data_IF_078039678002
#
_entry.id   IF_078039678002
#
_cell.length_a   1.000
_cell.length_b   1.000
_cell.length_c   1.000
_cell.angle_alpha   90.00
_cell.angle_beta   90.00
_cell.angle_gamma   90.00
#
_symmetry.space_group_name_H-M   'P 1'
#
loop_
_entity.id
_entity.type
_entity.pdbx_description
1 polymer ?
#
# COMPACT_ATOMS: atom_id res chain seq x y z
N UNK A 1 22.45 35.00 -37.11
CA UNK A 1 22.38 34.70 -36.13
C UNK A 1 21.40 35.03 -35.24
N UNK A 2 20.54 35.29 -35.39
CA UNK A 2 19.21 34.91 -34.79
C UNK A 2 18.71 33.66 -34.42
N UNK A 3 19.16 32.80 -34.58
CA UNK A 3 18.57 31.41 -34.23
C UNK A 3 19.45 30.68 -33.48
N UNK A 4 20.40 31.14 -32.69
CA UNK A 4 21.17 30.27 -31.86
C UNK A 4 21.10 30.66 -30.20
N UNK A 5 19.72 31.64 -29.84
CA UNK A 5 19.69 31.57 -28.63
C UNK A 5 18.06 32.01 -28.16
N UNK A 6 17.51 31.28 -29.33
CA UNK A 6 16.03 30.69 -28.82
C UNK A 6 15.01 32.38 -28.17
N UNK A 7 15.56 33.53 -28.23
CA UNK A 7 14.45 35.17 -27.63
C UNK A 7 14.36 35.80 -29.14
N UNK A 8 13.21 36.52 -29.04
CA UNK A 8 13.09 37.23 -29.87
C UNK A 8 13.70 38.25 -30.80
N UNK A 9 13.77 38.36 -31.76
CA UNK A 9 15.44 39.41 -32.44
C UNK A 9 15.03 41.38 -31.82
N UNK A 10 14.28 40.99 -30.87
CA UNK A 10 14.28 42.92 -30.35
C UNK A 10 14.87 42.42 -29.25
N UNK A 11 14.55 41.59 -28.06
CA UNK A 11 15.63 41.42 -27.21
C UNK A 11 16.54 41.18 -27.69
N UNK A 12 17.42 40.23 -28.52
CA UNK A 12 18.95 40.85 -28.62
C UNK A 12 19.15 41.44 -28.83
N UNK A 13 18.80 42.48 -29.82
CA UNK A 13 19.17 43.69 -30.15
C UNK A 13 19.12 44.78 -28.93
N UNK A 14 17.97 44.62 -27.80
CA UNK A 14 18.22 45.37 -26.32
C UNK A 14 19.53 45.17 -25.73
N UNK A 15 19.73 43.75 -26.01
CA UNK A 15 21.02 42.84 -25.23
C UNK A 15 22.70 43.88 -25.97
N UNK A 16 22.13 43.85 -27.18
CA UNK A 16 23.47 44.13 -27.83
C UNK A 16 23.62 45.96 -27.49
N UNK A 17 22.41 46.59 -27.96
CA UNK A 17 22.63 47.84 -27.81
C UNK A 17 22.82 48.13 -26.06
N UNK A 18 22.47 47.82 -25.50
CA UNK A 18 23.57 47.97 -24.16
C UNK A 18 24.50 47.01 -23.65
N UNK A 19 25.33 46.64 -24.58
CA UNK A 19 26.71 45.69 -24.48
C UNK A 19 26.36 44.69 -23.20
N UNK A 20 25.24 43.61 -22.86
CA UNK A 20 24.97 43.25 -21.50
C UNK A 20 24.56 41.57 -22.45
N UNK A 21 24.89 41.64 -23.80
CA UNK A 21 24.72 40.37 -24.52
C UNK A 21 25.13 38.99 -24.12
N UNK A 22 26.80 39.27 -23.62
CA UNK A 22 27.47 37.99 -22.92
C UNK A 22 27.15 37.79 -22.06
N UNK A 23 26.47 38.49 -20.78
CA UNK A 23 26.37 38.03 -19.76
C UNK A 23 24.56 37.74 -19.39
N UNK A 24 23.89 38.31 -20.05
CA UNK A 24 22.16 38.08 -20.41
C UNK A 24 22.24 36.53 -21.25
N UNK A 25 23.43 36.39 -22.37
CA UNK A 25 23.00 35.43 -23.10
C UNK A 25 23.81 34.10 -21.73
N UNK A 26 24.59 34.46 -21.25
CA UNK A 26 25.08 33.31 -19.84
C UNK A 26 23.89 32.87 -19.01
N UNK A 27 23.48 34.13 -17.87
CA UNK A 27 22.12 34.14 -17.74
C UNK A 27 21.24 33.16 -18.26
N UNK A 28 20.85 33.09 -19.51
CA UNK A 28 19.65 32.63 -20.38
C UNK A 28 20.18 31.13 -20.26
N UNK A 29 21.90 30.62 -20.96
CA UNK A 29 21.97 29.46 -21.29
C UNK A 29 21.70 28.31 -19.64
N UNK A 30 22.21 29.54 -18.33
CA UNK A 30 22.18 28.75 -17.08
C UNK A 30 20.81 28.61 -16.36
N UNK A 31 19.82 29.32 -16.90
CA UNK A 31 18.31 29.25 -16.90
C UNK A 31 17.73 27.67 -17.41
N UNK A 32 18.22 27.97 -19.05
CA UNK A 32 17.69 26.71 -19.65
C UNK A 32 18.08 25.24 -19.04
N UNK A 33 19.49 25.19 -18.29
CA UNK A 33 20.39 24.35 -17.96
C UNK A 33 19.38 23.64 -16.70
N UNK A 34 19.27 24.56 -16.04
CA UNK A 34 18.48 24.67 -14.12
C UNK A 34 17.01 24.05 -14.97
N UNK A 35 15.91 24.45 -16.09
CA UNK A 35 14.93 24.18 -15.99
C UNK A 35 15.01 22.78 -16.71
N UNK A 36 16.12 22.34 -17.97
CA UNK A 36 16.28 21.23 -18.27
C UNK A 36 15.99 20.09 -17.37
N UNK A 37 17.37 20.29 -16.89
CA UNK A 37 17.67 19.34 -14.82
C UNK A 37 16.47 19.34 -14.18
N UNK A 38 15.81 20.40 -13.99
CA UNK A 38 15.04 20.03 -12.76
C UNK A 38 13.68 19.40 -13.66
N UNK A 39 13.37 19.54 -14.80
CA UNK A 39 12.11 18.85 -15.64
C UNK A 39 12.52 16.95 -15.71
N UNK A 40 13.61 16.91 -15.72
CA UNK A 40 14.53 15.88 -15.99
C UNK A 40 14.69 15.03 -14.51
N UNK A 41 14.63 16.14 -13.65
CA UNK A 41 14.62 15.29 -12.34
C UNK A 41 13.39 15.00 -11.99
N UNK A 42 12.00 16.04 -12.12
CA UNK A 42 10.93 15.70 -11.62
C UNK A 42 10.33 14.67 -12.48
N UNK A 43 10.27 14.32 -14.17
CA UNK A 43 10.18 13.15 -15.41
C UNK A 43 10.88 11.74 -14.43
N UNK A 44 11.91 11.54 -13.54
CA UNK A 44 12.72 10.58 -13.52
C UNK A 44 11.90 10.39 -12.10
N UNK A 45 11.98 11.46 -10.92
CA UNK A 45 11.21 10.77 -9.78
C UNK A 45 9.70 10.20 -9.96
N UNK A 46 9.07 10.97 -11.20
CA UNK A 46 7.02 10.68 -11.40
C UNK A 46 7.72 9.32 -11.91
N UNK A 47 8.30 9.24 -12.93
CA UNK A 47 8.48 7.39 -12.96
C UNK A 47 8.80 6.31 -12.54
N UNK A 48 9.64 6.93 -11.65
CA UNK A 48 10.34 6.56 -10.17
C UNK A 48 9.11 5.40 -9.49
N UNK A 49 8.21 6.62 -8.98
CA UNK A 49 7.42 7.01 -8.34
C UNK A 49 5.96 5.59 -8.83
N UNK A 50 6.05 6.14 -9.95
CA UNK A 50 4.94 4.61 -10.79
C UNK A 50 5.28 3.78 -10.51
N UNK A 51 6.78 3.47 -11.01
CA UNK A 51 7.22 2.05 -10.65
C UNK A 51 7.05 1.09 -9.40
N UNK A 52 7.15 2.40 -8.23
CA UNK A 52 7.08 1.99 -7.28
C UNK A 52 5.63 1.48 -6.76
N UNK A 53 4.54 2.27 -7.13
CA UNK A 53 3.36 2.37 -7.04
C UNK A 53 3.19 0.57 -7.73
N UNK A 54 3.44 0.59 -8.30
CA UNK A 54 3.29 -1.19 -9.46
C UNK A 54 3.88 -2.25 -8.60
N UNK A 55 4.82 -1.71 -8.51
CA UNK A 55 5.39 -3.03 -7.53
C UNK A 55 5.10 -3.28 -6.03
N UNK A 56 4.20 -1.70 -5.82
CA UNK A 56 3.54 -2.59 -4.32
C UNK A 56 1.75 -2.79 -4.33
N UNK A 57 1.42 -2.83 -6.07
CA UNK A 57 0.41 -3.14 -6.04
C UNK A 57 0.56 -4.74 -6.51
N UNK A 58 1.78 -5.43 -6.93
CA UNK A 58 2.18 -6.57 -7.19
C UNK A 58 2.39 -7.05 -6.06
N UNK A 59 3.08 -6.56 -4.69
CA UNK A 59 3.41 -7.46 -4.05
C UNK A 59 2.05 -7.51 -3.03
N UNK A 60 1.41 -6.84 -3.09
CA UNK A 60 -0.13 -6.60 -2.14
C UNK A 60 -1.04 -8.11 -2.88
N UNK A 61 -0.90 -7.98 -4.35
CA UNK A 61 -1.56 -8.68 -4.71
C UNK A 61 -1.54 -10.16 -4.51
N UNK A 62 0.33 -10.46 -4.68
CA UNK A 62 0.74 -11.61 -4.08
C UNK A 62 1.12 -12.41 -2.89
N UNK A 63 0.83 -11.40 -1.89
CA UNK A 63 0.37 -11.43 -0.22
C UNK A 63 -0.65 -11.93 -0.03
N UNK A 64 -1.61 -11.62 -1.08
CA UNK A 64 -2.80 -11.57 -0.59
C UNK A 64 -3.15 -12.84 -1.23
N UNK A 65 -2.93 -13.25 -2.09
CA UNK A 65 -3.14 -15.00 -2.43
C UNK A 65 -2.58 -16.25 -1.26
N UNK A 66 -1.57 -15.79 -1.04
CA UNK A 66 -0.46 -16.26 0.34
C UNK A 66 -1.58 -16.30 1.49
N UNK A 67 -2.17 -15.18 1.84
CA UNK A 67 -3.20 -14.95 2.79
C UNK A 67 -4.13 -15.85 3.13
N UNK A 68 -4.89 -15.90 1.78
CA UNK A 68 -5.80 -16.52 1.67
C UNK A 68 -5.83 -17.49 1.42
N UNK A 69 -4.53 -18.69 0.88
CA UNK A 69 -4.44 -20.10 0.72
C UNK A 69 -3.86 -20.24 2.30
N UNK A 70 -3.52 -19.46 3.06
CA UNK A 70 -2.84 -20.04 4.54
C UNK A 70 -4.22 -19.81 5.56
N UNK A 71 -5.30 -19.36 4.99
CA UNK A 71 -6.26 -18.93 5.43
C UNK A 71 -6.94 -20.47 5.32
N UNK A 72 -7.22 -20.85 3.74
CA UNK A 72 -7.74 -22.00 3.04
C UNK A 72 -7.41 -23.15 4.18
N UNK A 73 -6.18 -23.20 4.62
CA UNK A 73 -5.59 -24.65 5.04
C UNK A 73 -6.35 -24.73 6.52
N UNK A 74 -6.48 -23.27 6.89
CA UNK A 74 -6.99 -23.15 8.45
C UNK A 74 -8.25 -23.67 8.28
N UNK A 75 -8.97 -23.35 8.01
CA UNK A 75 -10.68 -23.55 7.69
C UNK A 75 -10.66 -24.94 7.28
N UNK A 76 -9.80 -25.67 6.27
CA UNK A 76 -9.91 -27.43 6.48
C UNK A 76 -9.41 -27.81 6.94
N UNK A 77 -8.71 -27.41 8.52
CA UNK A 77 -8.15 -27.99 9.30
C UNK A 77 -8.92 -27.96 10.29
N UNK A 78 -9.64 -27.01 10.89
CA UNK A 78 -10.88 -26.87 11.67
C UNK A 78 -11.93 -27.10 11.48
N UNK A 79 -12.32 -27.88 10.19
CA UNK A 79 -13.55 -28.47 9.71
C UNK A 79 -13.04 -30.02 10.22
N UNK A 80 -11.83 -30.58 9.55
CA UNK A 80 -11.67 -31.90 10.25
C UNK A 80 -11.80 -31.98 12.04
N UNK A 81 -10.97 -30.82 12.74
CA UNK A 81 -11.11 -30.87 14.27
C UNK A 81 -12.54 -31.03 14.57
N UNK A 82 -13.80 -30.51 14.30
CA UNK A 82 -14.62 -30.45 14.40
C UNK A 82 -15.23 -32.09 13.94
N UNK A 83 -14.85 -32.60 12.99
CA UNK A 83 -15.01 -34.14 12.65
C UNK A 83 -14.87 -34.96 13.54
N UNK A 84 -13.22 -34.98 14.14
CA UNK A 84 -12.61 -35.28 15.16
C UNK A 84 -13.62 -35.55 16.14
N UNK A 85 -14.47 -34.21 16.69
CA UNK A 85 -14.91 -33.99 17.74
C UNK A 85 -16.32 -34.92 17.99
N UNK A 86 -16.71 -35.82 16.74
CA UNK A 86 -17.87 -36.49 16.87
C UNK A 86 -17.45 -37.77 16.35
N UNK A 87 -16.03 -38.11 17.16
CA UNK A 87 -15.93 -39.54 16.73
C UNK A 87 -15.88 -40.31 18.41
N UNK A 88 -15.82 -41.45 18.70
CA UNK A 88 -15.52 -42.16 20.50
C UNK A 88 -14.38 -41.55 20.58
N UNK A 89 -14.33 -40.99 22.19
CA UNK A 89 -13.22 -40.67 22.73
C UNK A 89 -11.42 -41.17 22.00
N UNK A 90 -11.58 -42.62 22.32
CA UNK A 90 -10.79 -43.65 22.09
C UNK A 90 -10.35 -43.49 20.43
N UNK A 91 -11.32 -42.85 19.80
CA UNK A 91 -10.48 -42.75 18.35
C UNK A 91 -10.14 -41.44 18.31
N UNK A 92 -10.19 -40.10 19.28
CA UNK A 92 -10.18 -38.97 19.29
C UNK A 92 -8.50 -38.92 18.49
N UNK A 93 -8.01 -39.12 19.94
CA UNK A 93 -6.64 -39.53 20.34
C UNK A 93 -5.48 -39.74 19.38
N UNK A 94 -5.90 -40.75 17.91
CA UNK A 94 -5.49 -41.02 17.18
C UNK A 94 -5.58 -40.25 16.20
N UNK A 95 -6.40 -39.60 15.78
CA UNK A 95 -6.81 -38.80 14.44
C UNK A 95 -6.21 -37.33 14.91
N UNK A 96 -6.06 -36.88 16.04
CA UNK A 96 -5.35 -35.02 16.44
C UNK A 96 -3.92 -35.50 16.44
N UNK A 97 -3.59 -36.70 16.90
CA UNK A 97 -2.32 -36.98 16.59
C UNK A 97 -1.09 -36.87 15.16
N UNK A 98 -2.85 -36.98 14.27
CA UNK A 98 -2.54 -36.71 12.64
C UNK A 98 -2.19 -35.16 12.48
N UNK A 99 -2.48 -34.19 13.87
CA UNK A 99 -2.19 -32.81 13.11
C UNK A 99 -0.88 -32.71 14.08
N UNK A 100 -0.30 -32.13 13.23
CA UNK A 100 1.06 -31.58 13.61
C UNK A 100 1.12 -30.19 13.85
N UNK A 101 1.46 -29.81 15.44
CA UNK A 101 1.68 -28.47 16.12
C UNK A 101 2.78 -28.00 15.16
N UNK A 102 4.16 -28.14 15.21
CA UNK A 102 4.91 -27.70 13.84
C UNK A 102 4.37 -26.96 12.41
N UNK A 103 3.34 -28.19 12.36
CA UNK A 103 2.79 -27.76 10.74
C UNK A 103 1.62 -26.60 11.00
N UNK A 104 1.09 -26.72 11.88
CA UNK A 104 0.38 -25.42 12.20
C UNK A 104 0.52 -23.87 12.73
N UNK A 105 1.85 -24.04 13.18
CA UNK A 105 2.55 -23.21 13.71
C UNK A 105 3.64 -22.31 12.38
N UNK A 106 3.83 -22.90 11.49
CA UNK A 106 4.27 -23.12 9.96
C UNK A 106 3.69 -22.25 9.49
N UNK A 107 1.98 -22.45 8.93
CA UNK A 107 0.39 -22.00 8.38
C UNK A 107 0.51 -20.59 8.95
N UNK A 108 0.65 -20.55 10.79
CA UNK A 108 0.25 -19.30 11.65
C UNK A 108 1.62 -18.34 11.12
N UNK A 109 2.58 -18.70 11.25
CA UNK A 109 3.66 -17.49 10.70
C UNK A 109 3.72 -17.20 9.44
N UNK A 110 3.04 -17.98 8.00
CA UNK A 110 2.75 -17.65 6.73
C UNK A 110 1.63 -16.59 6.80
N UNK A 111 0.52 -17.12 7.41
CA UNK A 111 -0.45 -15.90 7.77
C UNK A 111 -0.20 -14.54 8.39
N UNK A 112 0.49 -14.43 9.38
CA UNK A 112 1.30 -13.33 10.11
C UNK A 112 1.78 -12.10 9.09
N UNK A 113 2.82 -13.19 8.48
CA UNK A 113 4.26 -12.55 7.44
C UNK A 113 3.53 -11.88 6.37
N UNK A 114 2.44 -12.93 5.57
CA UNK A 114 1.76 -12.19 4.20
C UNK A 114 1.11 -10.69 5.24
N UNK A 115 0.25 -11.23 6.03
CA UNK A 115 -0.91 -9.91 6.52
C UNK A 115 -0.20 -8.56 6.88
N UNK A 116 1.21 -9.07 7.21
CA UNK A 116 2.25 -7.56 7.63
C UNK A 116 2.84 -6.83 6.18
N UNK A 117 3.13 -7.69 5.14
CA UNK A 117 3.53 -7.24 3.74
C UNK A 117 2.67 -6.34 3.09
N UNK A 118 1.19 -6.95 3.66
CA UNK A 118 0.36 -6.15 3.14
C UNK A 118 0.20 -5.18 3.21
N UNK A 119 0.18 -4.75 5.12
CA UNK A 119 0.14 -3.80 5.76
C UNK A 119 0.85 -2.57 5.30
N UNK A 120 2.19 -3.53 4.80
CA UNK A 120 3.56 -3.17 4.64
C UNK A 120 3.47 -2.04 2.80
N UNK A 121 2.68 -2.85 2.44
CA UNK A 121 2.35 -2.82 0.53
C UNK A 121 1.35 -1.74 0.49
N UNK A 122 0.09 -1.31 1.29
CA UNK A 122 -0.84 -0.17 1.75
C UNK A 122 -0.55 1.06 2.28
N UNK A 123 0.68 0.60 3.17
CA UNK A 123 0.69 1.72 4.21
C UNK A 123 -0.23 1.59 4.90
N UNK A 124 -1.23 1.24 5.04
CA UNK A 124 -2.29 0.39 6.12
C UNK A 124 -1.81 -0.40 6.85
N UNK A 125 -2.19 0.06 8.92
CA UNK A 125 -1.77 -0.74 9.73
C UNK A 125 -2.89 -2.03 9.71
N UNK A 126 -2.57 -3.35 9.67
CA UNK A 126 -3.67 -4.38 9.92
C UNK A 126 -4.22 -4.52 11.38
N UNK A 127 -4.91 -4.31 11.78
CA UNK A 127 -5.45 -3.87 12.96
C UNK A 127 -6.26 -5.80 13.51
N UNK A 128 -5.72 -6.21 14.17
CA UNK A 128 -6.32 -7.78 14.47
C UNK A 128 -7.85 -7.48 14.98
N UNK A 129 -7.62 -6.56 16.40
CA UNK A 129 -8.91 -5.90 17.10
C UNK A 129 -9.80 -5.31 16.56
N UNK A 130 -11.03 -5.87 16.19
CA UNK A 130 -12.21 -4.92 15.62
C UNK A 130 -12.43 -3.60 16.33
N UNK A 131 -12.01 -3.88 17.63
CA UNK A 131 -12.66 -2.39 18.46
C UNK A 131 -11.43 -1.49 18.38
N UNK A 132 -10.52 -1.99 18.47
CA UNK A 132 -9.34 -0.57 17.56
C UNK A 132 -9.65 -0.46 16.47
N UNK A 133 -10.27 -1.00 15.15
CA UNK A 133 -10.28 -0.97 13.78
C UNK A 133 -11.74 0.41 14.05
N UNK A 134 -12.67 -0.20 15.00
CA UNK A 134 -13.86 0.51 15.00
C UNK A 134 -13.76 2.18 15.29
N UNK A 135 -12.98 2.14 16.66
CA UNK A 135 -12.22 3.63 17.16
C UNK A 135 -11.12 4.17 16.19
N UNK A 136 -10.39 3.96 15.45
CA UNK A 136 -10.21 4.70 14.71
C UNK A 136 -10.94 5.45 13.57
N UNK A 137 -11.79 4.44 12.72
CA UNK A 137 -12.99 4.71 11.86
C UNK A 137 -13.41 6.08 12.65
N UNK A 138 -14.33 5.90 13.97
CA UNK A 138 -14.80 7.15 14.53
C UNK A 138 -14.08 7.99 14.42
N UNK A 139 -12.52 7.84 14.82
CA UNK A 139 -11.57 9.06 14.41
C UNK A 139 -11.70 9.97 13.42
N UNK A 140 -11.84 8.96 12.12
CA UNK A 140 -11.36 9.76 10.60
C UNK A 140 -12.96 10.06 10.36
N UNK A 141 -13.71 9.88 11.54
CA UNK A 141 -15.46 10.95 11.58
C UNK A 141 -16.16 9.70 10.34
N UNK A 142 -16.09 8.66 10.42
CA UNK A 142 -16.86 7.48 10.36
C UNK A 142 -17.68 6.89 11.34
N UNK A 143 -19.38 6.80 10.97
CA UNK A 143 -20.02 6.34 11.96
C UNK A 143 -20.17 4.78 11.81
N UNK A 144 -19.21 3.56 13.10
CA UNK A 144 -19.26 3.06 12.84
C UNK A 144 -20.87 2.13 13.73
N UNK A 145 -21.82 1.90 13.01
CA UNK A 145 -23.15 0.85 13.59
C UNK A 145 -22.75 -0.36 13.61
N UNK A 146 -23.30 -0.39 14.98
CA UNK A 146 -23.31 -1.91 15.81
C UNK A 146 -24.85 -2.67 15.40
N UNK A 147 -25.01 -3.80 14.09
CA UNK A 147 -25.97 -3.82 13.75
C UNK A 147 -27.14 -4.52 15.21
N UNK A 148 -26.42 -4.90 16.14
CA UNK A 148 -27.49 -5.20 17.52
C UNK A 148 -27.81 -4.43 18.36
N UNK A 149 -27.43 -2.62 18.16
CA UNK A 149 -27.54 -1.45 19.03
C UNK A 149 -28.98 -0.97 18.49
N UNK A 150 -29.38 -1.36 17.23
CA UNK A 150 -30.65 -0.86 17.10
C UNK A 150 -32.14 -1.83 17.19
N UNK A 151 -31.40 -3.20 18.15
CA UNK A 151 -33.07 -3.52 18.43
C UNK A 151 -33.56 -2.99 19.89
N UNK A 152 -32.91 -1.78 20.90
CA UNK A 152 -33.14 -1.82 21.75
C UNK A 152 -34.38 -0.15 21.73
N UNK A 153 -34.34 0.42 20.97
CA UNK A 153 -35.01 1.49 21.00
C UNK A 153 -36.46 1.46 20.81
N UNK A 154 -37.33 0.71 20.87
CA UNK A 154 -38.81 0.33 20.95
C UNK A 154 -39.44 -0.27 22.07
N UNK A 155 -38.77 0.20 23.22
CA UNK A 155 -39.89 -0.49 23.85
C UNK A 155 -39.28 1.09 24.89
N UNK A 156 -40.11 1.95 25.19
CA UNK A 156 -40.59 2.88 26.26
C UNK A 156 -42.13 3.45 26.25
N UNK A 157 -43.13 3.56 27.64
CA UNK A 157 -44.27 3.47 27.52
C UNK A 157 -44.77 4.51 27.07
#
# INVERSE_FOLDING_TARGET
>A
MASASGRGKSTIEVWRVQDTWEDERGRYQDELKTVTRDKTIEKASDKLSDELADIAIANFKAHKLVRDYAHLIFQIKARHLKEIQQLPPEEQGAELKKHSASEMNYWSLILSRSTQEIAAATGLPYYINVNTSAKKLEQEGYVVLDPRSEESNDERP
#
